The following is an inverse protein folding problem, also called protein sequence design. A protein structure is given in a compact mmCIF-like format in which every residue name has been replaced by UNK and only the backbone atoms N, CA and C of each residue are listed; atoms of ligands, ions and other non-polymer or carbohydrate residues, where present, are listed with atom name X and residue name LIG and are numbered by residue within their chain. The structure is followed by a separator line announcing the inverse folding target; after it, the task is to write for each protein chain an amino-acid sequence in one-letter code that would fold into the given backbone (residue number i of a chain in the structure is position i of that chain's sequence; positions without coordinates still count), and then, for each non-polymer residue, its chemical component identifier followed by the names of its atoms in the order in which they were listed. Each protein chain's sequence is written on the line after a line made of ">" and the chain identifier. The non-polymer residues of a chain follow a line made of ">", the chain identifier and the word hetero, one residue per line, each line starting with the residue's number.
data_IF_785240618311
#
_entry.id   IF_785240618311
#
_cell.length_a   1.000
_cell.length_b   1.000
_cell.length_c   1.000
_cell.angle_alpha   90.00
_cell.angle_beta   90.00
_cell.angle_gamma   90.00
#
_symmetry.space_group_name_H-M   'P 1'
#
loop_
_entity.id
_entity.type
_entity.pdbx_description
1 polymer ?
#
# COMPACT_ATOMS: atom_id res chain seq x y z
N UNK A 1 7.54 -8.08 -3.33
CA UNK A 1 7.30 -8.90 -1.91
C UNK A 1 6.29 -9.80 -1.57
N UNK A 2 6.48 -10.62 -0.66
CA UNK A 2 5.34 -11.31 -0.27
C UNK A 2 4.40 -10.35 0.84
N UNK A 3 3.36 -11.77 1.08
CA UNK A 3 2.41 -10.48 1.98
C UNK A 3 2.95 -10.51 3.10
N UNK A 4 3.50 -11.55 3.91
CA UNK A 4 4.12 -11.75 5.24
C UNK A 4 5.23 -10.67 5.81
N UNK A 5 6.36 -10.53 4.54
CA UNK A 5 6.86 -9.58 4.30
C UNK A 5 6.13 -7.99 4.41
N UNK A 6 5.70 -8.49 3.72
CA UNK A 6 4.89 -6.48 3.98
C UNK A 6 3.93 -6.51 4.89
N UNK A 7 3.42 -7.17 5.82
CA UNK A 7 3.15 -7.64 7.22
C UNK A 7 4.20 -7.05 8.26
N UNK A 8 5.28 -7.44 7.69
CA UNK A 8 6.45 -7.40 9.09
C UNK A 8 7.28 -6.21 9.54
N UNK A 9 6.47 -5.30 7.88
CA UNK A 9 7.48 -3.74 7.59
C UNK A 9 6.15 -2.58 8.17
N UNK A 10 6.53 -1.48 8.89
CA UNK A 10 5.84 -0.59 9.12
C UNK A 10 5.92 0.41 7.85
N UNK A 11 5.29 1.54 8.16
CA UNK A 11 5.14 2.37 7.33
C UNK A 11 6.51 3.09 7.16
N UNK A 12 7.45 3.14 8.15
CA UNK A 12 8.68 3.36 7.61
C UNK A 12 9.83 2.75 6.91
N UNK A 13 10.00 1.82 7.45
CA UNK A 13 10.31 0.34 6.28
C UNK A 13 9.54 0.27 5.00
N UNK A 14 8.78 0.31 4.66
CA UNK A 14 7.88 0.29 3.45
C UNK A 14 8.48 1.40 2.62
N UNK A 15 8.33 2.91 3.30
CA UNK A 15 9.05 3.92 2.73
C UNK A 15 10.03 4.02 1.74
N UNK A 16 11.28 3.56 3.33
CA UNK A 16 12.51 2.83 2.61
C UNK A 16 12.80 2.07 1.67
N UNK A 17 12.08 1.13 1.85
CA UNK A 17 12.61 -0.29 0.43
C UNK A 17 11.87 0.61 -1.43
N UNK A 18 10.79 1.48 -1.13
CA UNK A 18 10.23 2.04 -2.23
C UNK A 18 11.34 2.59 -2.43
N UNK A 19 12.36 4.11 -1.26
CA UNK A 19 13.17 4.55 -1.89
C UNK A 19 14.39 3.92 -2.30
N UNK A 20 14.37 2.16 -2.13
CA UNK A 20 15.51 2.32 -2.48
C UNK A 20 15.29 1.62 -3.71
N UNK A 21 14.37 1.45 -4.38
CA UNK A 21 13.59 0.61 -5.35
C UNK A 21 13.45 -0.71 -5.64
N UNK A 22 13.57 -1.54 -4.24
CA UNK A 22 13.63 -2.86 -3.93
C UNK A 22 11.94 -3.13 -4.25
N UNK A 23 11.08 -2.17 -4.21
CA UNK A 23 9.41 -2.30 -4.14
C UNK A 23 9.24 -1.05 -4.41
N UNK A 24 8.02 -1.37 -5.68
CA UNK A 24 7.37 -0.11 -6.34
C UNK A 24 5.98 0.57 -5.47
N UNK A 25 5.51 1.46 -5.30
CA UNK A 25 4.59 1.89 -4.80
C UNK A 25 3.12 0.65 -5.09
N UNK A 26 2.90 0.89 -6.69
CA UNK A 26 2.43 -0.12 -7.36
C UNK A 26 2.07 -1.75 -6.16
N UNK A 27 3.13 -2.15 -6.60
CA UNK A 27 3.13 -3.43 -5.78
C UNK A 27 2.33 -3.57 -4.34
N UNK A 28 2.90 -2.63 -3.66
CA UNK A 28 2.44 -2.16 -1.93
C UNK A 28 1.01 -2.30 -2.23
N UNK A 29 0.48 -1.24 -3.33
CA UNK A 29 -0.76 -0.90 -3.51
C UNK A 29 -1.83 -2.26 -3.80
N UNK A 30 -1.00 -2.97 -4.57
CA UNK A 30 -1.94 -4.65 -4.69
C UNK A 30 -2.05 -5.06 -3.88
N UNK A 31 -1.08 -5.37 -3.10
CA UNK A 31 -0.85 -6.31 -1.94
C UNK A 31 -1.56 -5.54 -0.87
N UNK A 32 -2.32 -4.18 -0.16
CA UNK A 32 -3.25 -4.14 0.33
C UNK A 32 -4.27 -3.69 -0.29
N UNK A 33 -5.02 -3.94 -0.99
CA UNK A 33 -6.45 -4.23 -1.86
C UNK A 33 -6.49 -5.21 -2.03
N UNK A 34 -5.25 -6.37 -1.81
CA UNK A 34 -5.81 -7.70 -1.89
C UNK A 34 -6.25 -8.39 -0.68
N UNK A 35 -5.62 -7.26 0.71
CA UNK A 35 -6.34 -7.64 2.01
C UNK A 35 -7.30 -7.15 2.41
N UNK A 36 -7.69 -5.78 1.70
CA UNK A 36 -8.82 -5.06 2.04
C UNK A 36 -9.71 -6.02 1.60
N UNK A 37 -9.83 -6.59 0.25
CA UNK A 37 -10.87 -7.60 -0.74
C UNK A 37 -11.21 -9.23 -0.05
N UNK A 38 -9.95 -9.43 1.05
CA UNK A 38 -9.86 -10.49 1.74
C UNK A 38 -10.98 -10.49 3.04
N UNK A 39 -10.49 -9.22 3.53
CA UNK A 39 -10.67 -8.99 5.24
C UNK A 39 -11.70 -8.29 5.65
N UNK A 40 -12.07 -7.15 4.76
CA UNK A 40 -13.48 -6.26 4.81
C UNK A 40 -14.19 -6.92 5.08
N UNK A 41 -14.57 -8.03 4.02
CA UNK A 41 -16.20 -8.21 4.32
C UNK A 41 -16.18 -9.25 5.54
N UNK A 42 -15.83 -9.30 6.45
CA UNK A 42 -16.00 -9.58 8.06
C UNK A 42 -16.02 -8.79 8.70
N UNK A 43 -14.86 -8.02 8.33
CA UNK A 43 -14.54 -6.81 9.35
C UNK A 43 -14.91 -5.23 9.43
N UNK A 44 -15.72 -5.53 8.08
CA UNK A 44 -16.81 -4.35 7.96
C UNK A 44 -15.68 -2.82 8.09
N UNK A 45 -14.53 -2.65 8.12
CA UNK A 45 -13.48 -1.47 8.30
C UNK A 45 -13.48 -0.56 7.32
N UNK A 46 -13.45 -0.72 6.06
CA UNK A 46 -13.04 0.06 4.77
C UNK A 46 -14.58 0.58 4.20
N UNK A 47 -15.07 1.67 4.60
CA UNK A 47 -16.56 1.99 3.84
C UNK A 47 -16.64 2.43 2.27
N UNK A 48 -15.33 2.97 2.09
CA UNK A 48 -15.36 3.85 0.84
C UNK A 48 -14.20 3.85 0.40
N UNK A 49 -13.78 2.21 -0.47
CA UNK A 49 -12.17 1.99 -1.46
C UNK A 49 -12.31 3.12 -2.13
N UNK A 50 -10.75 3.63 -2.71
CA UNK A 50 -10.30 4.38 -3.51
C UNK A 50 -9.79 4.45 -4.24
N UNK A 51 -10.03 3.10 -4.83
CA UNK A 51 -8.63 1.88 -5.83
C UNK A 51 -8.23 3.18 -6.95
N UNK A 52 -9.09 3.65 -7.52
CA UNK A 52 -8.75 4.12 -8.77
C UNK A 52 -7.95 5.21 -8.31
N UNK A 53 -8.30 5.71 -7.63
CA UNK A 53 -7.57 7.17 -7.40
C UNK A 53 -6.12 6.64 -6.65
N UNK A 54 -6.13 5.55 -5.73
CA UNK A 54 -4.80 5.10 -5.26
C UNK A 54 -4.04 4.35 -6.43
N UNK A 55 -4.37 3.78 -7.38
CA UNK A 55 -3.78 3.28 -8.45
C UNK A 55 -3.04 4.50 -9.31
N UNK A 56 -4.17 5.96 -9.71
CA UNK A 56 -3.27 6.78 -10.26
C UNK A 56 -2.09 7.20 -9.79
N UNK A 57 -2.07 7.53 -7.92
CA UNK A 57 -0.89 8.07 -7.13
C UNK A 57 -0.30 7.13 -6.78
N UNK A 58 -0.23 6.10 -7.24
CA UNK A 58 1.09 5.03 -6.91
C UNK A 58 1.47 4.80 -8.27
N UNK A 59 1.04 5.41 -9.40
CA UNK A 59 1.28 5.26 -11.04
C UNK A 59 2.46 6.56 -10.99
N UNK A 60 2.73 7.57 -10.15
CA UNK A 60 3.54 8.85 -10.42
C UNK A 60 4.76 8.72 -9.52
N UNK A 61 5.80 9.57 -9.70
CA UNK A 61 7.12 9.33 -8.82
C UNK A 61 6.83 9.44 -7.10
N UNK A 62 7.39 8.31 -6.44
CA UNK A 62 7.40 8.62 -5.32
C UNK A 62 7.84 10.15 -4.66
N UNK A 63 7.37 10.52 -3.85
CA UNK A 63 7.88 11.84 -3.30
C UNK A 63 7.26 12.51 -2.24
N UNK A 64 8.97 12.40 -1.25
CA UNK A 64 8.04 12.91 0.32
C UNK A 64 8.81 11.17 1.23
N UNK A 65 8.06 11.72 2.59
CA UNK A 65 9.09 10.85 3.60
C UNK A 65 8.66 9.31 3.41
N UNK A 66 6.67 9.64 3.34
CA UNK A 66 6.17 8.29 3.36
C UNK A 66 6.02 7.74 1.86
N UNK A 67 6.33 8.45 0.83
CA UNK A 67 5.88 8.07 -0.43
C UNK A 67 5.86 6.77 -0.61
N UNK A 68 4.82 6.07 -1.62
CA UNK A 68 4.29 4.93 -1.92
C UNK A 68 3.49 4.38 -1.00
N UNK A 69 3.56 4.59 0.44
CA UNK A 69 2.79 3.97 1.55
C UNK A 69 1.58 3.71 1.50
N UNK A 70 0.69 2.58 1.22
CA UNK A 70 -0.51 2.67 1.34
C UNK A 70 -1.40 2.90 2.47
N UNK A 71 -2.14 3.81 2.80
CA UNK A 71 -3.19 4.11 4.22
C UNK A 71 -4.52 4.19 3.40
N UNK A 72 -5.27 4.54 5.01
CA UNK A 72 -6.82 4.31 4.89
C UNK A 72 -6.88 6.12 5.71
N UNK A 73 -7.90 6.97 5.49
CA UNK A 73 -8.28 8.33 6.18
C UNK A 73 -9.20 8.29 7.07
#
# INVERSE_FOLDING_TARGET
>A
MTHDEYLARDATGLAEMVREGDVTPVELLEIALTRVAKLNPTLNAVVRPMEDDARRDAARPPSGLFAGVPFLA
#
